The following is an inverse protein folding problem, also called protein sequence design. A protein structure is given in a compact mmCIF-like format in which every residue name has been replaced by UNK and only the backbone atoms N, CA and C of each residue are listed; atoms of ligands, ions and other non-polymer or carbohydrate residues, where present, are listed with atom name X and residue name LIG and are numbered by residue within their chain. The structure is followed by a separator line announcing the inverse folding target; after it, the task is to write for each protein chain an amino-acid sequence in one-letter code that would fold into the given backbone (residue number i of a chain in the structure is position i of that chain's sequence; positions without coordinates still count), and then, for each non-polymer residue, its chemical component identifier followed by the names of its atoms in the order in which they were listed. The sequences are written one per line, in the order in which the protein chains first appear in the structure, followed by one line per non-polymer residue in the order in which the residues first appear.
data_IF_751760898627
#
_entry.id   IF_751760898627
#
_cell.length_a   1.000
_cell.length_b   1.000
_cell.length_c   1.000
_cell.angle_alpha   90.00
_cell.angle_beta   90.00
_cell.angle_gamma   90.00
#
_symmetry.space_group_name_H-M   'P 1'
#
loop_
_entity.id
_entity.type
_entity.pdbx_description
1 polymer ?
#
# COMPACT_ATOMS: atom_id res chain seq x y z
N UNK A 1 -12.84 16.29 -6.27
CA UNK A 1 -11.73 16.67 -5.80
C UNK A 1 -11.42 15.59 -4.18
N UNK A 2 -12.52 15.49 -3.79
CA UNK A 2 -12.59 14.23 -2.85
C UNK A 2 -11.96 12.46 -2.64
N UNK A 3 -12.15 12.16 -4.13
CA UNK A 3 -11.82 11.45 -5.01
C UNK A 3 -10.09 11.21 -5.42
N UNK A 4 -9.93 12.01 -5.92
CA UNK A 4 -7.88 12.59 -5.77
C UNK A 4 -7.33 12.69 -4.36
N UNK A 5 -8.28 13.60 -3.32
CA UNK A 5 -7.30 13.53 -1.99
C UNK A 5 -7.58 11.85 -1.39
N UNK A 6 -8.47 11.01 -1.69
CA UNK A 6 -8.58 9.94 -1.32
C UNK A 6 -7.73 9.22 -1.94
N UNK A 7 -7.60 9.16 -3.52
CA UNK A 7 -6.04 8.58 -4.04
C UNK A 7 -4.98 8.66 -3.69
N UNK A 8 -4.82 9.79 -3.14
CA UNK A 8 -3.37 10.61 -3.04
C UNK A 8 -3.16 9.86 -1.60
N UNK A 9 -3.85 9.99 -0.45
CA UNK A 9 -3.59 8.85 0.67
C UNK A 9 -3.25 7.45 0.41
N UNK A 10 -3.97 6.97 -0.37
CA UNK A 10 -3.87 5.60 -0.64
C UNK A 10 -2.49 5.60 -1.09
N UNK A 11 -2.17 6.32 -2.41
CA UNK A 11 -0.97 6.32 -2.84
C UNK A 11 0.29 6.49 -1.81
N UNK A 12 0.00 7.82 -1.03
CA UNK A 12 1.48 7.81 -0.06
C UNK A 12 1.56 6.33 0.95
N UNK A 13 0.34 6.00 1.25
CA UNK A 13 -0.10 4.76 2.09
C UNK A 13 1.08 3.51 1.40
N UNK A 14 0.87 3.42 0.36
CA UNK A 14 1.75 2.48 -0.73
C UNK A 14 2.81 2.68 -0.75
N UNK A 15 3.33 3.66 -0.87
CA UNK A 15 4.51 4.13 -0.82
C UNK A 15 5.28 3.68 0.47
N UNK A 16 5.05 4.03 1.39
CA UNK A 16 5.57 4.08 3.01
C UNK A 16 5.29 2.69 3.14
N UNK A 17 4.77 1.68 2.75
CA UNK A 17 4.45 0.05 2.60
C UNK A 17 5.45 -0.88 1.96
N UNK A 18 5.75 -0.38 0.85
CA UNK A 18 6.29 -0.70 -0.07
C UNK A 18 7.95 -0.29 0.63
N UNK A 19 8.48 1.21 0.90
CA UNK A 19 9.64 1.40 1.29
C UNK A 19 9.63 0.16 2.51
N UNK A 20 8.60 0.22 3.78
CA UNK A 20 8.96 -1.00 4.94
C UNK A 20 9.31 -1.99 4.13
N UNK A 21 8.64 -2.72 3.46
CA UNK A 21 8.54 -4.07 2.45
C UNK A 21 10.11 -3.71 2.37
N UNK A 22 10.80 -3.14 1.83
CA UNK A 22 12.61 -2.91 1.41
C UNK A 22 13.30 -3.13 2.57
N UNK A 23 13.32 -2.80 3.65
CA UNK A 23 13.85 -2.07 4.65
C UNK A 23 13.76 -3.05 6.16
N UNK A 24 12.34 -4.21 5.50
CA UNK A 24 11.85 -4.81 6.49
C UNK A 24 13.01 -6.08 7.41
N UNK A 25 13.43 -6.93 7.96
CA UNK A 25 14.31 -8.40 7.85
C UNK A 25 13.33 -9.18 8.26
N UNK A 26 12.55 -8.84 9.01
CA UNK A 26 11.51 -9.96 9.64
C UNK A 26 10.58 -10.91 8.63
N UNK A 27 10.67 -12.02 8.21
CA UNK A 27 9.76 -12.25 6.94
C UNK A 27 8.74 -12.60 7.37
N UNK A 28 8.11 -12.71 8.55
CA UNK A 28 6.72 -12.34 9.16
C UNK A 28 6.05 -10.86 8.57
N UNK A 29 6.79 -10.13 9.22
CA UNK A 29 6.00 -8.35 8.41
C UNK A 29 6.33 -8.27 7.44
N UNK A 30 7.54 -8.83 6.89
CA UNK A 30 7.35 -8.86 5.02
C UNK A 30 5.92 -9.57 4.41
N UNK A 31 6.14 -10.52 4.97
CA UNK A 31 4.71 -10.95 4.48
C UNK A 31 3.40 -10.48 4.51
N UNK A 32 2.93 -9.63 6.08
CA UNK A 32 2.08 -8.74 6.15
C UNK A 32 1.89 -7.29 5.33
N UNK A 33 3.12 -6.98 5.38
CA UNK A 33 3.48 -5.77 4.44
C UNK A 33 2.76 -6.32 2.65
N UNK A 34 3.54 -7.18 2.17
CA UNK A 34 3.22 -7.65 1.16
C UNK A 34 1.45 -7.90 0.83
N UNK A 35 1.29 -8.45 1.97
CA UNK A 35 -0.62 -8.78 1.55
C UNK A 35 -1.72 -7.37 1.83
N UNK A 36 -0.89 -6.38 2.06
CA UNK A 36 -1.56 -4.86 2.47
C UNK A 36 -1.49 -4.29 1.10
N UNK A 37 -0.15 -4.40 0.79
CA UNK A 37 -0.11 -4.03 -0.65
C UNK A 37 -1.33 -4.00 -2.08
N UNK A 38 -1.64 -5.57 -2.05
CA UNK A 38 -2.74 -6.22 -2.73
C UNK A 38 -3.94 -4.90 -2.49
N UNK A 39 -4.60 -5.16 -1.96
CA UNK A 39 -5.73 -4.16 -1.34
C UNK A 39 -5.59 -2.69 -1.65
N UNK A 40 -4.34 -2.06 -1.33
CA UNK A 40 -3.89 -0.63 -1.95
C UNK A 40 -3.80 -0.74 -3.30
N UNK A 41 -3.36 -1.42 -3.94
CA UNK A 41 -3.62 -1.21 -5.78
C UNK A 41 -4.31 -1.41 -6.29
N UNK A 42 -5.44 -2.37 -5.48
CA UNK A 42 -6.92 -2.34 -6.35
C UNK A 42 -7.98 -1.23 -5.72
N UNK A 43 -7.35 -0.73 -4.77
CA UNK A 43 -8.13 0.78 -4.45
C UNK A 43 -7.59 2.02 -5.77
N UNK A 44 -5.93 1.99 -5.67
CA UNK A 44 -5.39 2.86 -6.42
C UNK A 44 -6.34 2.40 -8.51
N UNK A 45 -6.42 1.26 -8.60
CA UNK A 45 -6.71 1.20 -10.00
C UNK A 45 -8.29 0.99 -10.09
N UNK A 46 -8.97 1.09 -8.57
CA UNK A 46 -10.51 1.15 -8.97
C UNK A 46 -11.02 -0.16 -8.81
N UNK A 47 -10.47 -1.09 -8.94
CA UNK A 47 -11.13 -2.42 -8.85
C UNK A 47 -11.87 -2.58 -7.45
N UNK A 48 -13.27 -3.40 -7.89
CA UNK A 48 -13.95 -3.51 -6.62
C UNK A 48 -14.10 -5.45 -6.10
#
# INVERSE_FOLDING_TARGET
MMMYIYLALVLYVLVMVVLNLLEEKDLMKQVNAALVIIPLLLRILMIK
#
